data_IF_722136907594
#
_entry.id   IF_722136907594
#
_cell.length_a   1.000
_cell.length_b   1.000
_cell.length_c   1.000
_cell.angle_alpha   90.00
_cell.angle_beta   90.00
_cell.angle_gamma   90.00
#
_symmetry.space_group_name_H-M   'P 1'
#
loop_
_entity.id
_entity.type
_entity.pdbx_description
1 polymer ?
#
# COMPACT_ATOMS: atom_id res chain seq x y z
N UNK A 1 -13.62 29.52 20.06
CA UNK A 1 -12.39 28.54 19.53
C UNK A 1 -13.12 27.86 18.19
N UNK A 2 -12.21 27.32 17.20
CA UNK A 2 -12.34 26.90 15.91
C UNK A 2 -12.71 25.04 16.55
N UNK A 3 -13.36 24.47 16.23
CA UNK A 3 -13.61 22.88 16.55
C UNK A 3 -12.64 21.89 15.47
N UNK A 4 -12.65 22.78 13.95
CA UNK A 4 -12.18 22.34 13.09
C UNK A 4 -10.65 21.35 12.70
N UNK A 5 -10.89 20.42 12.45
CA UNK A 5 -10.30 19.16 12.64
C UNK A 5 -9.69 19.12 10.93
N UNK A 6 -8.42 19.05 10.67
CA UNK A 6 -7.97 18.42 9.39
C UNK A 6 -7.39 17.18 9.12
N UNK A 7 -8.08 16.32 8.49
CA UNK A 7 -7.52 14.89 8.53
C UNK A 7 -6.42 14.82 7.16
N UNK A 8 -5.32 14.25 7.34
CA UNK A 8 -4.36 14.51 6.59
C UNK A 8 -4.36 12.99 5.73
N UNK A 9 -5.04 12.96 4.88
CA UNK A 9 -5.09 11.42 4.32
C UNK A 9 -3.67 11.13 3.46
N UNK A 10 -3.11 9.94 3.26
CA UNK A 10 -1.72 9.22 2.69
C UNK A 10 -1.69 7.67 1.98
N UNK A 11 -1.90 6.57 2.67
CA UNK A 11 -2.35 5.45 2.29
C UNK A 11 -3.70 5.21 2.69
N UNK A 12 -4.24 5.59 2.74
CA UNK A 12 -5.52 5.48 3.01
C UNK A 12 -7.13 6.75 2.50
N UNK A 13 -7.02 6.60 1.47
CA UNK A 13 -7.92 7.15 0.49
C UNK A 13 -9.63 6.71 0.71
N UNK A 14 -9.75 6.18 1.64
CA UNK A 14 -11.62 6.14 1.75
C UNK A 14 -11.95 6.82 3.24
N UNK A 15 -13.52 6.56 3.20
CA UNK A 15 -13.91 7.26 4.46
C UNK A 15 -14.27 6.16 5.24
N UNK A 16 -15.14 5.29 5.18
CA UNK A 16 -15.13 4.20 5.79
C UNK A 16 -14.13 3.02 6.20
N UNK A 17 -14.45 2.39 7.34
CA UNK A 17 -12.95 1.44 8.32
C UNK A 17 -11.77 2.45 8.24
N UNK A 18 -11.74 3.75 8.46
CA UNK A 18 -10.90 4.05 8.68
C UNK A 18 -10.87 5.15 10.30
N UNK A 19 -9.61 4.27 11.05
CA UNK A 19 -9.16 4.41 12.35
C UNK A 19 -9.45 6.52 13.01
N UNK A 20 -8.25 6.37 12.01
CA UNK A 20 -7.94 7.98 12.01
C UNK A 20 -8.91 9.12 12.23
N UNK A 21 -9.79 8.69 10.77
CA UNK A 21 -10.96 9.59 10.51
C UNK A 21 -12.38 9.34 11.80
N UNK A 22 -12.15 8.24 11.85
CA UNK A 22 -13.57 7.83 13.05
C UNK A 22 -12.85 8.74 14.24
N UNK A 23 -12.26 8.18 14.57
CA UNK A 23 -11.61 9.24 16.04
C UNK A 23 -11.35 10.54 15.95
N UNK A 24 -11.30 11.54 14.83
CA UNK A 24 -11.77 12.48 14.55
C UNK A 24 -13.03 13.03 14.57
N UNK A 25 -13.74 12.04 14.04
CA UNK A 25 -15.17 12.30 13.87
C UNK A 25 -15.72 12.19 15.58
N UNK A 26 -15.53 11.38 16.28
CA UNK A 26 -15.68 11.32 17.78
C UNK A 26 -15.29 12.61 18.85
N UNK A 27 -14.43 13.38 18.00
CA UNK A 27 -13.55 14.50 19.10
C UNK A 27 -14.82 15.95 18.28
N UNK A 28 -15.22 15.76 16.75
CA UNK A 28 -15.66 17.19 15.97
C UNK A 28 -16.67 16.75 14.96
N UNK A 29 -17.55 16.38 14.43
CA UNK A 29 -18.34 17.04 13.41
C UNK A 29 -17.28 17.42 11.90
N UNK A 30 -16.74 18.71 12.47
CA UNK A 30 -16.54 19.67 11.20
C UNK A 30 -14.70 18.97 11.14
N UNK A 31 -14.17 18.33 10.08
CA UNK A 31 -13.25 17.78 9.29
C UNK A 31 -13.31 18.24 8.40
N UNK A 32 -12.27 18.42 7.82
CA UNK A 32 -11.81 18.60 6.34
C UNK A 32 -10.87 17.67 5.95
N UNK A 33 -10.95 16.66 4.90
CA UNK A 33 -9.90 15.62 4.21
C UNK A 33 -9.03 16.54 3.56
N UNK A 34 -7.61 16.50 3.58
CA UNK A 34 -6.18 16.88 3.33
C UNK A 34 -5.89 16.22 2.20
N UNK A 35 -5.10 16.24 1.20
CA UNK A 35 -3.94 15.73 0.84
C UNK A 35 -3.26 16.69 -0.18
N UNK A 36 -1.96 16.08 0.44
CA UNK A 36 -0.38 16.35 0.20
C UNK A 36 -0.20 15.88 -0.85
N UNK A 37 -0.24 16.79 -2.18
CA UNK A 37 1.06 15.92 -3.46
C UNK A 37 2.44 15.98 -3.28
N UNK A 38 2.89 15.73 -2.49
CA UNK A 38 4.66 15.64 -2.08
C UNK A 38 5.33 15.58 -3.36
N UNK A 39 6.17 16.16 -3.40
CA UNK A 39 6.94 16.69 -4.45
C UNK A 39 8.48 15.39 -4.55
N UNK A 40 8.32 15.38 -3.41
CA UNK A 40 10.08 14.26 -2.93
C UNK A 40 9.14 12.70 -3.09
N UNK A 41 7.86 12.52 -3.46
CA UNK A 41 7.45 11.18 -4.17
C UNK A 41 7.34 11.49 -5.57
N UNK A 42 6.81 12.47 -5.73
CA UNK A 42 6.41 12.72 -7.23
C UNK A 42 7.60 12.69 -7.84
N UNK A 43 8.82 13.15 -7.66
CA UNK A 43 9.64 13.38 -8.56
C UNK A 43 11.30 12.28 -8.55
N UNK A 44 10.38 11.11 -7.49
CA UNK A 44 11.74 9.88 -7.35
C UNK A 44 11.25 9.12 -8.67
N UNK A 45 12.69 8.79 -8.75
CA UNK A 45 12.98 7.85 -9.63
C UNK A 45 12.03 6.26 -9.98
N UNK A 46 11.60 5.89 -9.28
CA UNK A 46 11.33 4.37 -8.77
C UNK A 46 9.58 5.10 -9.11
N UNK A 47 8.92 6.03 -9.55
CA UNK A 47 7.16 5.87 -9.40
C UNK A 47 6.91 5.58 -11.04
N UNK A 48 5.53 5.05 -10.96
CA UNK A 48 5.30 4.30 -11.97
C UNK A 48 4.07 5.24 -12.37
N UNK A 49 3.80 5.78 -13.72
CA UNK A 49 2.68 6.73 -14.14
C UNK A 49 1.33 5.80 -13.85
N UNK A 50 1.50 4.65 -13.94
CA UNK A 50 -0.15 3.85 -13.56
C UNK A 50 -0.42 3.91 -12.17
N UNK A 51 0.53 4.22 -11.53
CA UNK A 51 0.31 4.38 -9.96
C UNK A 51 -0.12 5.82 -9.32
N UNK A 52 0.40 6.71 -10.46
CA UNK A 52 -0.52 8.13 -9.76
C UNK A 52 -1.54 7.92 -10.87
N UNK A 53 -1.46 7.39 -11.76
CA UNK A 53 -3.38 7.30 -12.63
C UNK A 53 -4.03 6.79 -11.68
N UNK A 54 -3.94 5.47 -10.95
CA UNK A 54 -4.49 4.98 -9.96
C UNK A 54 -4.91 5.62 -8.49
N UNK A 55 -3.49 6.50 -8.19
CA UNK A 55 -3.68 7.66 -7.09
C UNK A 55 -5.12 8.38 -7.37
N UNK A 56 -4.77 9.40 -8.55
CA UNK A 56 -5.80 10.30 -8.74
C UNK A 56 -6.68 10.17 -8.99
N UNK A 57 -7.23 8.85 -9.80
CA UNK A 57 -8.79 8.46 -9.48
C UNK A 57 -9.11 8.19 -8.14
N UNK A 58 -8.28 7.54 -7.27
CA UNK A 58 -9.20 7.34 -6.05
C UNK A 58 -9.01 8.76 -5.11
N UNK A 59 -8.08 9.53 -5.22
CA UNK A 59 -8.13 10.81 -4.67
C UNK A 59 -10.01 11.72 -5.47
N UNK A 60 -9.88 11.54 -6.71
CA UNK A 60 -11.21 12.18 -6.93
C UNK A 60 -12.73 11.43 -6.59
N UNK A 61 -12.80 10.22 -6.38
CA UNK A 61 -13.43 9.40 -6.00
C UNK A 61 -13.87 9.63 -4.13
N UNK A 62 -12.99 9.53 -3.32
CA UNK A 62 -12.70 10.15 -1.90
C UNK A 62 -13.41 11.79 -1.92
N UNK A 63 -12.55 12.73 -3.01
CA UNK A 63 -13.30 14.02 -2.66
C UNK A 63 -14.86 14.13 -3.15
N UNK A 64 -15.54 13.04 -3.77
CA UNK A 64 -17.19 13.14 -3.78
C UNK A 64 -17.57 12.27 -3.25
N UNK A 65 -17.26 11.93 -2.12
CA UNK A 65 -17.53 10.82 -0.63
C UNK A 65 -17.15 11.58 0.24
N UNK A 66 -16.39 12.55 0.41
CA UNK A 66 -16.44 14.03 1.35
C UNK A 66 -17.72 14.54 1.40
N UNK A 67 -17.89 14.96 -0.09
CA UNK A 67 -18.70 15.91 -0.68
C UNK A 67 -20.32 15.24 -0.01
N UNK A 68 -20.57 14.03 -0.31
CA UNK A 68 -21.74 13.17 -0.11
C UNK A 68 -21.66 13.16 2.00
N UNK A 69 -21.13 13.33 2.12
CA UNK A 69 -20.77 13.05 3.89
C UNK A 69 -20.91 14.51 4.31
N UNK A 70 -21.05 15.48 3.41
CA UNK A 70 -21.72 16.82 3.73
C UNK A 70 -20.07 17.72 4.52
N UNK A 71 -18.91 17.31 4.09
CA UNK A 71 -17.35 17.94 3.80
C UNK A 71 -16.63 17.97 2.85
N UNK A 72 -15.58 18.01 2.43
CA UNK A 72 -14.68 18.49 1.43
C UNK A 72 -13.27 17.85 1.83
N UNK A 73 -13.05 17.46 0.35
CA UNK A 73 -10.97 16.98 0.53
C UNK A 73 -10.22 18.43 -0.18
N UNK A 74 -9.34 18.83 0.58
CA UNK A 74 -8.33 19.58 0.01
C UNK A 74 -7.12 19.21 -0.36
N UNK A 75 -6.58 19.72 -1.78
CA UNK A 75 -5.31 19.32 -2.41
C UNK A 75 -4.23 20.27 -2.11
N UNK A 76 -3.04 19.89 -1.57
CA UNK A 76 -2.25 20.92 -1.13
C UNK A 76 -0.77 20.65 -2.40
N UNK A 77 -0.21 21.17 -3.00
CA UNK A 77 1.08 20.73 -3.55
C UNK A 77 2.64 21.66 -2.58
N UNK A 78 3.66 20.19 -2.28
CA UNK A 78 4.87 20.73 -1.54
C UNK A 78 5.44 19.81 -0.44
N UNK A 79 6.35 20.88 0.35
CA UNK A 79 6.62 20.14 1.35
C UNK A 79 5.30 19.62 2.15
N UNK A 80 4.95 18.78 3.17
CA UNK A 80 4.33 18.36 4.16
C UNK A 80 3.91 19.50 5.03
N UNK A 81 6.03 19.37 5.69
CA UNK A 81 5.93 20.11 7.34
C UNK A 81 5.32 21.50 6.87
N UNK A 82 5.44 22.10 5.44
CA UNK A 82 5.69 23.30 5.31
C UNK A 82 4.02 23.83 4.97
N UNK A 83 3.79 23.18 4.11
CA UNK A 83 2.44 23.46 3.53
C UNK A 83 0.87 22.79 4.07
N UNK A 84 0.76 21.59 4.73
CA UNK A 84 -0.36 21.18 5.31
C UNK A 84 0.13 22.22 7.07
N UNK A 85 1.15 22.47 7.29
CA UNK A 85 1.44 23.77 8.30
C UNK A 85 0.35 24.85 8.35
N UNK A 86 0.88 25.49 7.11
CA UNK A 86 0.87 26.89 7.18
C UNK A 86 -1.08 26.89 6.71
N UNK A 87 -1.83 25.71 6.38
CA UNK A 87 -3.10 25.48 5.24
C UNK A 87 -3.69 24.84 6.89
N UNK A 88 -3.08 24.52 8.10
CA UNK A 88 -3.63 24.41 9.45
C UNK A 88 -3.51 25.55 10.04
N UNK A 89 -2.28 26.69 10.28
CA UNK A 89 -2.53 27.77 10.82
C UNK A 89 -3.35 28.67 10.03
N UNK A 90 -3.92 28.80 8.88
CA UNK A 90 -4.28 29.41 7.81
C UNK A 90 -6.28 29.15 8.40
N UNK A 91 -6.39 28.43 8.39
CA UNK A 91 -7.59 27.97 8.66
C UNK A 91 -8.24 27.84 10.59
N UNK A 92 -6.88 28.52 11.15
CA UNK A 92 -7.41 27.95 12.42
C UNK A 92 -7.54 26.80 12.70
N UNK A 93 -7.26 25.69 12.25
CA UNK A 93 -7.30 24.13 12.70
C UNK A 93 -6.56 23.57 14.24
N UNK A 94 -7.81 23.19 14.93
CA UNK A 94 -7.75 22.77 16.13
C UNK A 94 -6.56 21.46 16.43
N UNK A 95 -6.64 20.79 15.78
CA UNK A 95 -5.79 19.85 15.65
C UNK A 95 -5.59 18.99 13.93
N UNK A 96 -4.72 18.26 13.45
CA UNK A 96 -4.78 17.90 12.62
C UNK A 96 -4.16 15.93 13.01
N UNK A 97 -5.11 15.37 12.45
CA UNK A 97 -5.15 13.80 12.57
C UNK A 97 -4.67 12.79 11.34
N UNK A 98 -4.07 12.09 11.49
CA UNK A 98 -3.13 11.05 10.04
C UNK A 98 -3.29 9.63 10.79
N UNK A 99 -3.48 8.70 9.78
CA UNK A 99 -3.09 7.41 10.04
C UNK A 99 -1.41 7.09 10.03
N UNK A 100 -0.60 6.74 10.63
CA UNK A 100 0.89 6.31 10.65
C UNK A 100 1.00 5.41 9.39
N UNK A 101 2.16 5.40 9.52
CA UNK A 101 2.96 4.60 7.98
C UNK A 101 4.17 4.13 8.72
N UNK A 102 4.83 2.98 7.85
CA UNK A 102 5.94 1.73 8.20
C UNK A 102 7.01 2.72 7.71
N UNK A 103 7.10 3.04 6.24
CA UNK A 103 8.17 3.27 5.40
C UNK A 103 8.85 4.56 5.80
N UNK A 104 10.31 4.39 5.86
CA UNK A 104 11.10 5.22 6.27
C UNK A 104 11.03 6.52 6.10
N UNK A 105 10.96 6.89 4.75
CA UNK A 105 10.51 8.33 4.31
C UNK A 105 9.56 8.99 5.17
N UNK A 106 8.24 8.16 5.14
CA UNK A 106 6.70 8.35 5.52
C UNK A 106 6.76 8.87 7.11
N UNK A 107 8.00 7.90 7.91
CA UNK A 107 8.51 7.76 9.55
C UNK A 107 8.98 9.33 9.69
N UNK A 108 9.97 9.63 9.02
CA UNK A 108 10.54 10.77 9.01
C UNK A 108 9.90 11.95 8.74
N UNK A 109 9.11 12.08 7.98
CA UNK A 109 8.54 13.29 7.32
C UNK A 109 7.28 13.77 8.31
N UNK A 110 7.05 12.54 8.76
CA UNK A 110 5.66 12.48 9.84
C UNK A 110 6.38 13.22 11.31
N UNK A 111 7.12 12.73 11.88
CA UNK A 111 8.23 13.25 12.77
C UNK A 111 8.21 14.98 12.58
N UNK A 112 8.91 15.37 11.10
CA UNK A 112 8.68 16.87 10.32
C UNK A 112 7.20 17.46 11.36
N UNK A 113 6.64 17.34 10.30
CA UNK A 113 5.14 17.67 10.53
C UNK A 113 4.64 17.72 11.65
N UNK A 114 4.73 16.80 12.61
CA UNK A 114 4.19 16.91 13.96
C UNK A 114 5.10 17.61 14.95
N UNK A 115 5.95 17.74 14.67
CA UNK A 115 7.08 18.87 15.44
C UNK A 115 7.14 20.46 15.05
N UNK A 116 6.53 20.70 13.77
CA UNK A 116 6.67 21.85 12.94
C UNK A 116 4.74 22.07 13.55
N UNK A 117 3.85 21.08 13.27
CA UNK A 117 2.38 21.93 13.96
C UNK A 117 2.51 22.18 15.64
N UNK A 118 2.78 20.89 16.41
CA UNK A 118 3.29 21.52 17.61
C UNK A 118 3.62 22.84 17.86
N UNK A 119 4.84 23.14 17.46
CA UNK A 119 5.48 24.58 17.53
C UNK A 119 4.88 25.56 16.98
N UNK A 120 3.43 25.43 16.16
CA UNK A 120 2.27 26.44 16.41
C UNK A 120 1.17 25.82 16.91
N UNK A 121 1.27 25.28 18.13
CA UNK A 121 0.38 25.50 19.27
C UNK A 121 -0.78 24.39 18.79
N UNK A 122 -0.74 23.64 17.67
CA UNK A 122 -1.56 22.79 16.82
C UNK A 122 -1.68 21.54 17.30
N UNK A 123 -2.68 20.68 17.80
CA UNK A 123 -2.47 19.75 18.51
C UNK A 123 -2.55 18.29 17.53
N UNK A 124 -1.62 17.28 17.38
CA UNK A 124 -1.50 16.21 16.65
C UNK A 124 -1.47 14.98 17.13
N UNK A 125 -2.87 14.16 16.57
CA UNK A 125 -2.92 12.71 17.17
C UNK A 125 -3.07 11.86 15.44
N UNK A 126 -2.48 10.72 16.14
CA UNK A 126 -1.91 9.57 14.93
C UNK A 126 -2.55 8.39 15.36
N UNK A 127 -2.89 7.10 14.41
CA UNK A 127 -3.37 5.81 14.65
C UNK A 127 -2.73 4.97 13.60
N UNK A 128 -2.69 3.50 13.99
CA UNK A 128 -1.93 2.68 13.22
C UNK A 128 -3.45 2.26 12.39
N UNK A 129 -3.52 2.09 11.23
CA UNK A 129 -4.87 1.85 10.38
C UNK A 129 -5.09 0.61 9.53
N UNK A 130 -3.83 0.54 8.75
CA UNK A 130 -3.48 -0.08 7.72
C UNK A 130 -3.02 -1.62 7.92
N UNK A 131 -2.65 -2.15 9.31
CA UNK A 131 -2.38 -2.98 9.77
C UNK A 131 -3.52 -3.54 10.55
N UNK A 132 -3.54 -5.21 10.39
CA UNK A 132 -4.89 -5.66 11.84
C UNK A 132 -3.82 -5.43 12.70
N UNK A 133 -2.61 -5.49 13.28
CA UNK A 133 -2.00 -5.55 14.42
C UNK A 133 -0.86 -4.39 14.44
N UNK A 134 -0.62 -3.31 14.63
CA UNK A 134 0.26 -2.67 14.86
C UNK A 134 1.70 -3.08 15.27
N UNK A 135 2.88 -2.02 14.51
CA UNK A 135 4.05 -2.73 14.83
C UNK A 135 4.28 -2.81 16.21
N UNK A 136 5.07 -4.30 16.78
CA UNK A 136 5.12 -4.09 18.23
C UNK A 136 3.91 -5.05 18.63
N UNK A 137 3.03 -5.26 18.49
CA UNK A 137 1.80 -6.12 19.10
C UNK A 137 2.38 -7.82 18.55
N UNK A 138 3.00 -7.79 17.21
CA UNK A 138 3.45 -9.34 17.15
C UNK A 138 4.44 -9.79 17.33
N UNK A 139 5.07 -9.86 18.16
CA UNK A 139 6.31 -10.13 18.78
C UNK A 139 6.47 -11.87 19.15
N UNK A 140 7.72 -12.01 19.23
CA UNK A 140 8.15 -13.34 19.83
C UNK A 140 8.16 -13.02 21.15
N UNK A 141 8.29 -14.77 22.05
CA UNK A 141 8.44 -14.85 23.50
C UNK A 141 9.38 -13.62 23.66
N UNK A 142 9.96 -13.63 23.84
CA UNK A 142 11.54 -12.81 23.78
C UNK A 142 11.34 -11.27 23.52
N UNK A 143 9.99 -10.65 22.88
CA UNK A 143 9.48 -9.18 23.29
C UNK A 143 10.60 -8.53 21.50
N UNK A 144 11.33 -10.50 20.47
CA UNK A 144 11.76 -9.45 19.41
C UNK A 144 10.65 -9.49 17.93
N UNK A 145 11.23 -9.15 17.15
CA UNK A 145 10.06 -8.81 15.76
C UNK A 145 10.27 -10.15 15.12
N UNK A 146 9.35 -11.09 14.46
CA UNK A 146 9.25 -12.21 14.00
C UNK A 146 10.35 -12.15 12.08
N UNK A 147 11.41 -12.59 12.10
CA UNK A 147 12.09 -13.19 10.62
C UNK A 147 11.78 -13.75 10.18
N UNK A 148 10.88 -14.62 10.65
CA UNK A 148 10.41 -16.06 9.86
C UNK A 148 9.07 -16.47 9.35
N UNK A 149 7.91 -16.20 8.32
CA UNK A 149 6.82 -15.90 8.37
C UNK A 149 5.96 -16.88 8.87
N UNK A 150 6.33 -18.65 8.82
CA UNK A 150 5.43 -19.66 9.65
C UNK A 150 5.14 -19.29 11.07
N UNK A 151 5.87 -18.85 12.05
CA UNK A 151 5.77 -18.78 13.26
C UNK A 151 5.11 -16.93 13.60
N UNK A 152 5.52 -16.23 12.98
CA UNK A 152 4.34 -15.07 12.65
C UNK A 152 3.23 -15.42 12.71
N UNK A 153 2.94 -15.86 11.28
CA UNK A 153 1.26 -16.43 11.00
C UNK A 153 0.64 -16.86 12.24
N UNK A 154 1.39 -17.75 12.53
CA UNK A 154 1.22 -18.35 13.85
C UNK A 154 0.69 -17.86 15.22
N UNK A 155 1.51 -16.85 15.44
CA UNK A 155 1.16 -16.23 16.70
C UNK A 155 -0.26 -14.87 15.70
N UNK A 156 -0.20 -14.13 15.25
CA UNK A 156 -0.47 -13.19 14.06
C UNK A 156 -2.14 -13.38 14.07
N UNK A 157 -2.43 -14.67 13.34
CA UNK A 157 -3.79 -15.21 13.35
C UNK A 157 -4.48 -15.90 14.98
N UNK A 158 -3.77 -15.83 15.91
CA UNK A 158 -4.81 -15.85 16.93
C UNK A 158 -5.03 -14.72 17.62
N UNK A 159 -4.28 -13.63 17.16
CA UNK A 159 -4.95 -12.38 17.96
C UNK A 159 -6.03 -11.77 17.35
N UNK A 160 -6.54 -11.25 18.37
CA UNK A 160 -7.92 -10.65 17.88
C UNK A 160 -7.81 -9.80 17.31
N UNK A 161 -8.47 -9.67 15.55
CA UNK A 161 -8.64 -8.48 14.82
C UNK A 161 -9.80 -7.51 15.63
N UNK A 162 -9.60 -5.86 15.17
CA UNK A 162 -10.39 -5.01 15.44
C UNK A 162 -11.83 -5.43 14.35
N UNK A 163 -13.11 -4.59 14.53
CA UNK A 163 -13.60 -5.08 13.55
C UNK A 163 -13.85 -3.76 13.16
N UNK A 164 -14.37 -3.47 11.23
CA UNK A 164 -14.33 -2.29 10.70
C UNK A 164 -15.30 -1.27 11.36
N UNK A 165 -14.64 0.30 11.60
CA UNK A 165 -15.39 1.76 11.75
C UNK A 165 -16.41 1.91 10.25
N UNK A 166 -17.23 2.81 11.35
CA UNK A 166 -18.36 3.47 10.62
C UNK A 166 -17.75 5.15 10.75
N UNK A 167 -18.74 5.76 9.92
CA UNK A 167 -18.05 7.00 9.93
C UNK A 167 -19.48 7.95 9.59
N UNK A 168 -19.85 8.74 10.59
CA UNK A 168 -21.36 9.52 10.83
C UNK A 168 -21.25 10.37 9.68
N UNK A 169 -21.75 11.47 9.60
CA UNK A 169 -21.94 12.86 8.57
C UNK A 169 -21.06 13.67 9.19
N UNK A 170 -20.74 14.39 8.50
CA UNK A 170 -19.33 15.14 8.66
C UNK A 170 -19.70 16.85 8.35
N UNK A 171 -19.18 17.73 8.84
CA UNK A 171 -19.25 19.22 8.56
C UNK A 171 -17.99 19.65 7.84
N UNK A 172 -18.23 20.27 6.53
CA UNK A 172 -17.46 21.51 5.76
C UNK A 172 -17.23 22.59 6.11
N UNK A 173 -16.39 23.51 5.66
CA UNK A 173 -16.13 24.70 6.15
C UNK A 173 -17.45 25.96 5.93
N UNK A 174 -17.09 26.58 6.51
CA UNK A 174 -18.30 27.75 5.97
C UNK A 174 -17.67 28.76 5.11
N UNK A 175 -18.66 29.67 4.22
CA UNK A 175 -18.06 30.57 3.29
C UNK A 175 -17.27 31.61 3.85
N UNK A 176 -16.54 31.78 5.35
CA UNK A 176 -15.65 32.90 5.66
C UNK A 176 -14.25 32.18 5.37
N UNK A 177 -14.66 30.88 6.11
CA UNK A 177 -13.10 29.65 5.89
C UNK A 177 -12.77 29.28 4.51
N UNK A 178 -14.06 29.33 4.07
CA UNK A 178 -13.20 29.30 2.03
C UNK A 178 -12.70 30.24 1.38
N UNK A 179 -13.17 31.17 2.01
CA UNK A 179 -11.92 32.59 1.77
C UNK A 179 -10.54 32.36 2.21
N UNK A 180 -10.17 31.94 2.98
CA UNK A 180 -8.83 31.41 3.64
C UNK A 180 -7.89 30.19 3.00
N UNK A 181 -8.61 29.62 2.38
CA UNK A 181 -8.08 28.68 0.79
C UNK A 181 -6.82 29.29 0.06
N UNK A 182 -5.54 29.98 0.55
CA UNK A 182 -4.86 30.27 -0.26
C UNK A 182 -3.66 29.35 -1.24
N UNK A 183 -3.56 28.00 -0.45
CA UNK A 183 -2.43 27.46 -0.41
C UNK A 183 -3.59 25.76 -1.56
N UNK A 184 -4.73 26.01 -1.72
CA UNK A 184 -5.42 24.70 -2.40
C UNK A 184 -5.16 24.63 -3.65
N UNK A 185 -5.25 23.88 -4.50
CA UNK A 185 -5.43 23.46 -5.80
C UNK A 185 -6.53 22.51 -6.05
N UNK A 186 -6.73 22.66 -7.45
CA UNK A 186 -7.23 21.93 -7.97
C UNK A 186 -6.61 20.29 -8.10
N UNK A 187 -7.40 19.58 -8.20
CA UNK A 187 -6.86 17.92 -8.95
C UNK A 187 -6.23 18.02 -9.55
N UNK A 188 -5.04 17.78 -10.26
CA UNK A 188 -4.18 18.13 -10.66
C UNK A 188 -4.61 17.18 -12.18
N UNK A 189 -4.99 16.85 -13.39
CA UNK A 189 -4.46 15.81 -14.49
C UNK A 189 -3.24 14.82 -14.19
N UNK A 190 -2.94 13.78 -14.72
CA UNK A 190 -1.70 13.12 -14.76
C UNK A 190 -0.76 14.12 -15.73
N UNK A 191 -1.19 14.69 -16.76
CA UNK A 191 -0.31 15.33 -17.75
C UNK A 191 0.34 16.38 -16.54
N UNK A 192 -0.77 16.95 -16.02
CA UNK A 192 -0.10 18.32 -15.13
C UNK A 192 1.37 17.81 -14.13
N UNK A 193 1.07 16.10 -13.77
CA UNK A 193 2.12 16.03 -12.90
C UNK A 193 3.32 15.57 -13.55
N UNK A 194 3.37 15.07 -14.87
CA UNK A 194 4.63 15.06 -16.04
C UNK A 194 4.41 14.04 -16.07
N UNK A 195 3.36 13.10 -15.88
CA UNK A 195 2.63 11.12 -16.38
C UNK A 195 2.14 11.24 -17.40
N UNK A 196 1.76 10.15 -18.02
CA UNK A 196 1.65 9.46 -19.14
C UNK A 196 1.02 8.14 -19.04
N UNK A 197 -0.13 7.69 -19.08
CA UNK A 197 -0.58 6.72 -19.21
C UNK A 197 -1.59 6.28 -19.43
N UNK A 198 -2.04 5.26 -20.96
CA UNK A 198 -3.24 5.34 -21.85
C UNK A 198 -3.87 3.85 -22.04
N UNK A 199 -2.97 2.85 -21.08
CA UNK A 199 -3.93 1.56 -20.80
C UNK A 199 -4.71 1.60 -19.94
N UNK A 200 -5.77 0.73 -19.65
CA UNK A 200 -6.67 0.63 -18.56
C UNK A 200 -5.99 -0.13 -17.85
N UNK A 201 -6.59 0.55 -16.26
CA UNK A 201 -5.48 0.10 -15.21
C UNK A 201 -6.58 -1.47 -14.72
N UNK A 202 -5.66 -1.98 -14.51
CA UNK A 202 -5.82 -3.31 -13.88
C UNK A 202 -7.30 -3.48 -12.25
N UNK A 203 -7.41 -2.63 -12.08
CA UNK A 203 -8.53 -2.30 -11.15
C UNK A 203 -9.10 -1.10 -11.19
N UNK A 204 -10.14 -0.50 -10.93
CA UNK A 204 -10.60 0.67 -11.24
C UNK A 204 -10.61 1.39 -10.05
N UNK A 205 -10.06 2.54 -9.79
CA UNK A 205 -9.69 3.58 -8.46
C UNK A 205 -10.67 3.93 -7.74
N UNK A 206 -10.38 4.04 -6.89
CA UNK A 206 -11.40 4.19 -5.50
C UNK A 206 -12.05 3.39 -4.44
N UNK A 207 -12.73 3.35 -3.58
CA UNK A 207 -13.48 2.94 -2.56
C UNK A 207 -14.43 2.10 -3.08
N UNK A 208 -14.91 2.61 -4.02
CA UNK A 208 -16.31 1.75 -4.06
C UNK A 208 -15.84 0.87 -5.17
N UNK A 209 -15.45 0.88 -6.51
CA UNK A 209 -15.08 -0.30 -6.67
C UNK A 209 -13.98 -1.28 -6.42
N UNK A 210 -13.22 -1.21 -4.98
CA UNK A 210 -12.58 -1.54 -4.24
C UNK A 210 -13.29 -2.93 -3.61
N UNK A 211 -14.66 -2.44 -2.79
CA UNK A 211 -15.50 -2.88 -2.08
C UNK A 211 -16.05 -4.06 -3.42
N UNK A 212 -16.69 -3.49 -4.32
CA UNK A 212 -17.29 -4.32 -5.53
C UNK A 212 -15.97 -5.34 -5.98
N UNK A 213 -14.94 -5.19 -5.93
CA UNK A 213 -14.32 -6.38 -5.79
C UNK A 213 -13.75 -7.34 -5.16
N UNK A 214 -14.24 -6.97 -3.95
CA UNK A 214 -13.39 -7.70 -2.61
C UNK A 214 -15.07 -8.63 -2.60
N UNK A 215 -16.29 -8.07 -2.95
CA UNK A 215 -17.48 -8.87 -3.06
C UNK A 215 -17.80 -9.99 -4.26
N UNK A 216 -17.33 -9.16 -5.39
CA UNK A 216 -16.98 -10.79 -6.60
C UNK A 216 -16.13 -11.32 -6.32
N UNK A 217 -14.85 -11.31 -5.25
CA UNK A 217 -14.01 -12.55 -5.11
C UNK A 217 -14.10 -13.29 -3.83
N UNK A 218 -15.22 -12.84 -3.01
CA UNK A 218 -15.74 -13.34 -2.27
C UNK A 218 -17.22 -14.27 -2.50
N UNK A 219 -17.76 -14.10 -3.39
CA UNK A 219 -19.05 -14.69 -4.28
C UNK A 219 -18.87 -15.98 -4.73
N UNK A 220 -17.42 -16.22 -5.20
CA UNK A 220 -16.79 -17.40 -5.79
C UNK A 220 -15.38 -17.82 -5.94
N UNK A 221 -14.24 -16.89 -6.19
CA UNK A 221 -12.83 -17.04 -6.46
C UNK A 221 -12.51 -17.82 -5.50
N UNK A 222 -12.91 -16.76 -4.47
CA UNK A 222 -12.30 -17.41 -3.28
C UNK A 222 -12.24 -18.85 -2.83
N UNK A 223 -13.12 -19.63 -3.03
CA UNK A 223 -13.34 -21.00 -2.64
C UNK A 223 -12.61 -22.06 -3.33
N UNK A 224 -11.73 -21.18 -4.93
CA UNK A 224 -10.85 -22.60 -5.01
C UNK A 224 -9.30 -21.10 -5.77
N UNK A 225 -9.03 -20.39 -4.44
CA UNK A 225 -8.19 -19.53 -4.23
C UNK A 225 -6.95 -20.52 -4.38
N UNK A 226 -6.68 -21.42 -3.02
CA UNK A 226 -5.67 -22.36 -3.44
C UNK A 226 -4.83 -23.10 -4.31
N UNK A 227 -6.20 -23.26 -5.25
CA UNK A 227 -5.36 -24.29 -6.50
C UNK A 227 -5.35 -23.01 -7.65
N UNK A 228 -6.09 -22.17 -7.97
CA UNK A 228 -6.37 -20.98 -9.28
C UNK A 228 -5.34 -20.11 -8.90
N UNK A 229 -4.64 -19.96 -7.52
CA UNK A 229 -3.60 -18.87 -7.30
C UNK A 229 -2.30 -19.22 -7.99
N UNK A 230 -2.10 -20.51 -8.68
CA UNK A 230 -1.12 -21.55 -9.20
C UNK A 230 -1.10 -21.23 -10.39
N UNK A 231 -2.50 -20.53 -11.35
CA UNK A 231 -2.32 -20.78 -12.52
C UNK A 231 -2.46 -19.15 -13.53
N UNK A 232 -1.26 -18.66 -14.03
CA UNK A 232 -1.21 -17.53 -14.16
C UNK A 232 -2.20 -16.68 -15.18
N UNK A 233 -2.84 -17.66 -15.96
CA UNK A 233 -3.96 -17.41 -16.87
C UNK A 233 -5.49 -17.38 -16.32
N UNK A 234 -5.54 -17.88 -14.57
CA UNK A 234 -6.78 -17.61 -14.77
C UNK A 234 -7.00 -16.27 -13.63
N UNK A 235 -8.27 -15.81 -13.86
CA UNK A 235 -8.74 -14.80 -12.73
C UNK A 235 -8.87 -14.79 -11.41
N UNK A 236 -7.81 -15.85 -10.78
CA UNK A 236 -8.26 -16.61 -9.48
C UNK A 236 -7.51 -15.51 -8.74
N UNK A 237 -7.38 -14.67 -8.95
CA UNK A 237 -7.08 -13.64 -7.27
C UNK A 237 -7.89 -12.46 -6.77
N UNK A 238 -7.95 -11.85 -6.00
CA UNK A 238 -8.45 -10.75 -5.19
C UNK A 238 -7.92 -9.41 -6.82
N UNK A 239 -6.99 -9.53 -6.76
CA UNK A 239 -6.44 -8.01 -7.51
C UNK A 239 -6.49 -6.96 -6.61
N UNK A 240 -6.77 -7.02 -5.33
CA UNK A 240 -6.91 -5.97 -4.10
C UNK A 240 -5.76 -5.10 -3.69
N UNK A 241 -4.92 -5.56 -4.30
CA UNK A 241 -3.16 -5.11 -4.14
C UNK A 241 -3.04 -3.71 -4.03
N UNK A 242 -3.32 -3.07 -5.00
CA UNK A 242 -3.86 -1.62 -5.08
C UNK A 242 -4.53 -1.02 -4.62
N UNK A 243 -5.59 -1.51 -4.53
CA UNK A 243 -6.38 -0.58 -2.88
C UNK A 243 -5.67 -0.95 -1.42
N UNK A 244 -5.12 -1.69 -1.39
CA UNK A 244 -4.78 -2.21 0.25
C UNK A 244 -3.49 -0.92 -0.01
N UNK A 245 -2.85 -0.99 -1.44
CA UNK A 245 -1.25 -0.07 -0.81
C UNK A 245 -1.78 1.73 -0.50
N UNK A 246 -3.14 1.83 -1.57
CA UNK A 246 -3.42 3.14 -1.21
C UNK A 246 -4.62 3.72 0.10
N UNK A 247 -4.99 2.47 0.46
CA UNK A 247 -6.14 2.08 1.47
C UNK A 247 -7.80 2.65 0.87
N UNK A 248 -7.84 2.50 -0.59
CA UNK A 248 -9.34 2.54 -0.98
C UNK A 248 -10.25 1.43 0.01
N UNK A 249 -9.58 0.55 0.21
CA UNK A 249 -10.27 -0.33 1.67
C UNK A 249 -9.22 -0.50 2.75
N UNK A 250 -10.05 -0.92 3.53
CA UNK A 250 -9.85 -1.31 5.38
C UNK A 250 -9.72 -2.89 4.96
N UNK A 251 -8.63 -2.79 5.95
CA UNK A 251 -7.72 -4.35 5.92
C UNK A 251 -8.43 -5.15 6.98
N UNK A 252 -9.67 -4.27 8.02
CA UNK A 252 -10.49 -5.00 8.47
C UNK A 252 -12.01 -5.45 8.47
N UNK A 253 -12.37 -4.67 7.15
CA UNK A 253 -13.46 -5.05 6.03
C UNK A 253 -13.07 -5.72 5.61
N UNK A 254 -11.66 -6.15 4.72
CA UNK A 254 -11.67 -8.03 4.12
C UNK A 254 -11.38 -8.66 4.98
N UNK A 255 -10.89 -8.38 6.24
CA UNK A 255 -10.60 -10.05 7.33
C UNK A 255 -11.88 -10.01 7.41
N UNK A 256 -12.83 -9.03 7.70
CA UNK A 256 -14.51 -9.51 8.35
C UNK A 256 -15.23 -10.10 7.63
N UNK A 257 -14.92 -9.46 5.64
CA UNK A 257 -15.92 -10.33 4.91
C UNK A 257 -15.08 -11.95 4.80
N UNK A 258 -13.82 -11.83 5.37
CA UNK A 258 -13.53 -13.57 5.09
C UNK A 258 -13.75 -14.81 6.41
N UNK A 259 -14.01 -13.63 7.67
CA UNK A 259 -14.19 -14.51 8.70
C UNK A 259 -15.71 -14.92 8.51
N UNK A 260 -17.00 -13.64 7.91
CA UNK A 260 -17.77 -14.95 7.65
C UNK A 260 -18.10 -15.42 6.65
N UNK A 261 -17.44 -15.60 5.60
CA UNK A 261 -17.52 -16.43 4.63
C UNK A 261 -16.95 -17.96 5.49
N UNK A 262 -16.18 -17.81 6.23
CA UNK A 262 -15.77 -19.26 6.98
C UNK A 262 -16.38 -19.91 7.75
N UNK A 263 -17.50 -18.63 8.32
CA UNK A 263 -18.55 -18.96 9.63
C UNK A 263 -19.88 -19.95 8.48
N UNK A 264 -19.84 -19.81 7.55
CA UNK A 264 -20.67 -20.22 6.42
C UNK A 264 -20.60 -20.99 5.48
N UNK A 265 -18.89 -21.19 5.36
CA UNK A 265 -18.65 -22.39 4.72
C UNK A 265 -18.70 -23.77 4.97
N UNK A 266 -19.30 -24.96 4.36
CA UNK A 266 -19.30 -26.34 5.02
C UNK A 266 -18.22 -27.14 4.22
N UNK A 267 -17.45 -26.66 3.18
CA UNK A 267 -17.01 -27.28 2.16
C UNK A 267 -15.33 -27.22 2.98
N UNK A 268 -14.31 -28.03 3.38
CA UNK A 268 -13.35 -28.11 3.78
C UNK A 268 -12.24 -27.40 2.68
N UNK A 269 -12.53 -28.07 1.57
CA UNK A 269 -11.76 -26.68 0.15
C UNK A 269 -12.09 -25.97 0.18
N UNK A 270 -13.03 -25.46 0.48
CA UNK A 270 -13.31 -24.06 0.29
C UNK A 270 -12.71 -23.43 1.84
N UNK A 271 -12.75 -23.96 2.61
CA UNK A 271 -12.48 -23.38 3.98
C UNK A 271 -10.79 -22.92 4.15
N UNK A 272 -9.70 -24.48 3.44
CA UNK A 272 -8.61 -23.94 3.59
C UNK A 272 -8.14 -23.04 2.27
N UNK A 273 -9.01 -22.71 1.15
CA UNK A 273 -8.64 -21.57 0.25
C UNK A 273 -8.86 -20.14 0.67
N UNK A 274 -10.10 -19.96 1.48
CA UNK A 274 -10.01 -18.60 2.40
C UNK A 274 -8.75 -18.44 3.35
N UNK A 275 -8.45 -19.75 4.09
CA UNK A 275 -7.77 -19.36 5.13
C UNK A 275 -6.20 -19.21 4.50
N UNK A 276 -5.96 -20.25 2.97
CA UNK A 276 -5.10 -19.87 2.20
C UNK A 276 -4.65 -18.03 1.36
N UNK A 277 -6.06 -17.81 1.38
CA UNK A 277 -6.10 -16.33 1.09
C UNK A 277 -5.62 -15.64 2.73
N UNK A 278 -6.24 -15.77 3.87
CA UNK A 278 -5.84 -14.62 4.83
C UNK A 278 -4.46 -14.89 5.26
N UNK A 279 -3.22 -15.65 4.52
CA UNK A 279 -2.15 -16.09 4.57
C UNK A 279 -1.53 -14.99 4.09
N UNK A 280 -2.22 -14.37 3.31
CA UNK A 280 -1.21 -13.22 1.89
C UNK A 280 -1.25 -12.03 2.64
N UNK A 281 -2.59 -11.77 3.13
CA UNK A 281 -2.81 -10.55 4.10
C UNK A 281 -1.56 -10.57 5.11
N UNK A 282 -1.58 -11.53 6.12
CA UNK A 282 -0.70 -12.00 6.79
C UNK A 282 0.73 -11.97 6.41
N UNK A 283 1.07 -12.26 5.10
CA UNK A 283 2.58 -12.15 4.18
C UNK A 283 2.66 -10.15 4.19
N UNK A 284 1.60 -9.68 3.50
CA UNK A 284 1.79 -8.31 3.20
C UNK A 284 1.95 -7.84 4.73
N UNK A 285 1.43 -8.13 5.78
CA UNK A 285 1.42 -7.01 7.01
C UNK A 285 3.12 -7.81 7.77
N UNK A 286 3.75 -9.16 7.52
CA UNK A 286 4.58 -9.93 7.95
C UNK A 286 5.95 -8.74 7.49
N UNK A 287 5.92 -9.15 5.92
CA UNK A 287 6.96 -7.61 5.21
C UNK A 287 6.75 -6.20 5.87
N UNK A 288 5.86 -5.61 6.09
CA UNK A 288 5.59 -4.43 6.52
C UNK A 288 6.07 -4.37 8.03
N UNK A 289 5.90 -5.36 9.02
CA UNK A 289 6.58 -5.53 10.48
C UNK A 289 8.15 -5.38 10.22
N UNK A 290 8.96 -6.20 8.82
CA UNK A 290 9.67 -6.38 8.87
C UNK A 290 10.58 -5.45 8.54
N UNK A 291 9.86 -4.18 7.56
CA UNK A 291 10.51 -3.00 6.96
C UNK A 291 10.36 -1.79 8.43
N UNK A 292 9.28 -2.19 9.42
CA UNK A 292 9.34 -1.50 10.41
C UNK A 292 10.33 -1.14 11.16
N UNK A 293 10.61 -2.59 11.37
CA UNK A 293 11.77 -2.91 12.74
C UNK A 293 13.06 -2.99 12.21
N UNK A 294 13.22 -3.15 10.57
CA UNK A 294 14.56 -3.20 10.07
C UNK A 294 14.76 -2.33 8.85
N UNK A 295 14.51 -1.30 9.06
CA UNK A 295 14.57 -0.24 8.32
C UNK A 295 15.69 0.20 6.62
N UNK A 296 16.95 -0.49 7.34
CA UNK A 296 17.67 -0.85 6.29
C UNK A 296 17.76 -1.79 5.36
N UNK A 297 16.21 -2.44 5.50
CA UNK A 297 16.10 -3.23 4.27
C UNK A 297 15.39 -2.94 2.99
N UNK A 298 15.80 -1.18 2.88
CA UNK A 298 15.10 -0.32 1.68
C UNK A 298 16.27 -0.25 1.20
N UNK A 299 17.63 -0.23 1.56
CA UNK A 299 19.04 0.00 1.29
C UNK A 299 19.70 -1.44 0.95
N UNK A 300 19.25 -2.35 1.43
CA UNK A 300 20.30 -3.61 0.90
C UNK A 300 19.47 -4.98 1.46
N UNK A 301 20.30 -5.93 1.59
CA UNK A 301 20.31 -7.34 1.74
C UNK A 301 20.47 -7.29 3.13
N UNK A 302 19.26 -8.10 3.40
CA UNK A 302 19.36 -8.37 4.98
C UNK A 302 20.52 -8.89 5.84
N UNK A 303 20.58 -10.49 4.52
CA UNK A 303 21.85 -11.08 4.61
C UNK A 303 23.08 -10.36 4.97
N UNK A 304 24.00 -10.02 5.54
CA UNK A 304 25.36 -9.49 5.66
C UNK A 304 25.93 -10.17 4.31
N UNK A 305 25.81 -11.80 4.26
CA UNK A 305 26.72 -12.10 3.01
C UNK A 305 26.14 -12.29 1.91
N UNK A 306 25.17 -11.18 1.70
CA UNK A 306 24.66 -11.34 0.12
C UNK A 306 24.55 -9.55 -0.30
N UNK A 307 25.42 -8.95 0.62
CA UNK A 307 25.48 -7.14 0.47
C UNK A 307 27.00 -6.89 -0.52
N UNK A 308 27.33 -7.81 -0.36
CA UNK A 308 28.24 -8.41 -1.19
C UNK A 308 28.72 -9.24 -2.31
N UNK A 309 27.59 -9.70 -2.79
CA UNK A 309 27.24 -10.75 -3.44
C UNK A 309 28.25 -10.31 -4.97
N UNK A 310 28.80 -11.06 -5.71
CA UNK A 310 29.71 -10.80 -6.83
C UNK A 310 28.45 -10.55 -8.42
N UNK A 311 27.49 -10.15 -8.60
CA UNK A 311 26.58 -10.05 -9.53
C UNK A 311 26.77 -9.60 -10.66
N UNK A 312 26.91 -10.30 -11.96
CA UNK A 312 26.83 -10.38 -12.93
C UNK A 312 26.57 -8.62 -13.35
N UNK A 313 27.04 -7.71 -14.12
CA UNK A 313 26.97 -6.37 -14.49
C UNK A 313 26.92 -6.43 -15.85
N UNK A 314 25.85 -7.40 -16.58
CA UNK A 314 25.57 -7.90 -18.41
C UNK A 314 24.23 -6.27 -17.90
N UNK A 315 24.29 -5.49 -18.55
CA UNK A 315 23.42 -4.88 -19.34
C UNK A 315 22.16 -5.14 -20.43
N UNK A 316 22.63 -5.94 -21.31
CA UNK A 316 21.97 -6.31 -22.42
C UNK A 316 21.11 -7.53 -21.81
N UNK A 317 21.43 -8.53 -20.63
CA UNK A 317 20.68 -9.34 -20.69
C UNK A 317 19.78 -8.95 -19.54
N UNK A 318 20.09 -7.64 -18.75
CA UNK A 318 19.19 -6.85 -18.31
C UNK A 318 18.10 -6.43 -19.29
N UNK A 319 18.44 -5.08 -19.62
CA UNK A 319 17.52 -5.16 -20.63
C UNK A 319 16.50 -5.73 -21.88
N UNK A 320 17.11 -7.08 -22.25
CA UNK A 320 16.05 -7.93 -22.67
C UNK A 320 15.30 -8.63 -21.72
N UNK A 321 15.51 -9.19 -20.17
CA UNK A 321 14.83 -9.26 -19.19
C UNK A 321 13.44 -7.84 -19.23
N UNK A 322 14.36 -6.95 -19.09
CA UNK A 322 12.92 -5.33 -18.61
C UNK A 322 11.98 -5.98 -19.80
N UNK A 323 12.35 -5.94 -21.08
CA UNK A 323 11.62 -5.63 -22.47
C UNK A 323 10.71 -7.25 -22.74
N UNK A 324 11.16 -8.43 -21.95
CA UNK A 324 10.33 -9.50 -22.16
C UNK A 324 10.53 -10.14 -23.21
N UNK A 325 12.48 -10.08 -23.26
CA UNK A 325 12.73 -10.82 -25.02
C UNK A 325 14.23 -11.72 -24.49
N UNK A 326 13.51 -12.04 -23.34
CA UNK A 326 14.94 -13.26 -22.42
C UNK A 326 14.80 -14.97 -23.95
N UNK A 327 13.87 -15.03 -24.33
CA UNK A 327 13.19 -15.97 -25.26
C UNK A 327 12.92 -17.18 -24.31
N UNK A 328 12.38 -16.82 -22.69
CA UNK A 328 11.73 -17.88 -21.65
C UNK A 328 10.32 -17.15 -22.22
N UNK A 329 9.44 -17.95 -22.62
CA UNK A 329 8.12 -17.55 -22.79
C UNK A 329 7.60 -17.48 -21.36
N UNK A 330 7.39 -18.13 -20.52
CA UNK A 330 6.83 -17.39 -19.24
C UNK A 330 7.10 -16.13 -18.80
N UNK A 331 8.72 -15.88 -18.73
CA UNK A 331 9.17 -14.94 -18.60
C UNK A 331 8.91 -13.62 -18.90
N UNK A 332 9.06 -13.92 -20.21
CA UNK A 332 8.90 -12.65 -21.67
C UNK A 332 7.04 -12.21 -21.81
N UNK A 333 6.33 -13.24 -21.03
CA UNK A 333 4.45 -12.79 -21.31
C UNK A 333 4.61 -12.36 -19.80
N UNK A 334 5.03 -12.39 -18.57
CA UNK A 334 4.84 -12.00 -17.65
C UNK A 334 6.14 -10.37 -17.32
N UNK A 335 6.82 -10.24 -18.07
CA UNK A 335 7.65 -8.85 -18.52
C UNK A 335 6.85 -8.22 -19.21
N UNK A 336 6.14 -8.34 -20.40
CA UNK A 336 5.19 -7.56 -21.61
C UNK A 336 4.31 -6.99 -20.72
N UNK A 337 3.31 -8.16 -19.71
CA UNK A 337 1.99 -7.44 -18.77
C UNK A 337 2.83 -7.03 -18.07
N UNK A 338 3.49 -7.18 -17.11
CA UNK A 338 4.12 -5.61 -16.21
C UNK A 338 4.04 -4.17 -16.97
N UNK A 339 4.80 -4.53 -18.06
CA UNK A 339 5.09 -2.67 -18.61
C UNK A 339 3.30 -2.55 -19.35
N UNK A 340 2.90 -3.42 -20.40
CA UNK A 340 1.65 -2.97 -20.46
C UNK A 340 0.19 -2.69 -19.95
N UNK A 341 0.68 -3.59 -18.67
CA UNK A 341 -0.59 -3.04 -17.83
C UNK A 341 -0.58 -2.20 -16.29
N UNK A 342 0.98 -2.13 -15.81
CA UNK A 342 1.44 -1.85 -14.46
C UNK A 342 1.32 -2.92 -13.43
N UNK A 343 0.87 -4.25 -13.98
CA UNK A 343 0.25 -5.34 -13.08
C UNK A 343 0.62 -7.01 -13.46
N UNK A 344 1.29 -7.65 -12.47
CA UNK A 344 1.73 -8.58 -12.77
C UNK A 344 1.27 -10.08 -11.62
N UNK A 345 0.69 -10.74 -12.19
CA UNK A 345 0.47 -11.90 -11.63
C UNK A 345 1.40 -12.42 -10.08
N UNK A 346 0.77 -12.77 -8.93
CA UNK A 346 1.93 -12.69 -7.92
C UNK A 346 3.24 -14.06 -7.91
N UNK A 347 2.49 -15.13 -8.92
CA UNK A 347 3.61 -16.54 -9.37
C UNK A 347 4.06 -15.94 -10.59
N UNK A 348 4.13 -15.24 -11.26
CA UNK A 348 4.85 -14.65 -12.63
C UNK A 348 6.05 -13.67 -11.93
N UNK A 349 5.70 -12.88 -10.88
CA UNK A 349 6.63 -11.70 -9.59
C UNK A 349 7.66 -13.11 -9.24
N UNK A 350 7.75 -14.07 -8.66
CA UNK A 350 8.56 -14.93 -8.29
C UNK A 350 9.09 -15.47 -9.14
N UNK A 351 8.73 -15.83 -10.64
CA UNK A 351 9.44 -16.61 -11.94
C UNK A 351 11.08 -15.56 -12.37
N UNK A 352 9.54 -14.62 -12.60
CA UNK A 352 10.61 -13.48 -13.36
C UNK A 352 12.16 -13.13 -12.33
N UNK A 353 11.83 -12.61 -11.08
CA UNK A 353 12.55 -12.57 -10.08
C UNK A 353 13.47 -13.54 -9.75
N UNK A 354 12.84 -14.78 -9.44
CA UNK A 354 14.53 -15.88 -9.55
C UNK A 354 14.99 -15.97 -10.59
N UNK A 355 14.76 -15.54 -12.18
CA UNK A 355 15.07 -15.77 -13.45
C UNK A 355 16.35 -14.92 -13.81
N UNK A 356 15.73 -13.21 -12.81
CA UNK A 356 16.72 -12.38 -12.96
C UNK A 356 18.00 -12.52 -11.66
N UNK A 357 17.32 -12.77 -10.33
CA UNK A 357 18.47 -13.39 -9.50
C UNK A 357 19.60 -14.71 -10.26
N UNK A 358 19.02 -15.37 -10.45
CA UNK A 358 19.53 -16.84 -10.26
C UNK A 358 20.02 -17.77 -11.56
N UNK A 359 19.51 -17.22 -12.63
CA UNK A 359 19.82 -17.82 -14.11
C UNK A 359 20.80 -16.64 -14.65
N UNK A 360 19.90 -15.44 -14.31
CA UNK A 360 21.07 -14.24 -14.88
C UNK A 360 21.65 -13.79 -13.86
N UNK A 361 22.00 -14.13 -12.96
CA UNK A 361 22.95 -13.56 -11.61
C UNK A 361 23.08 -11.92 -11.70
N UNK A 362 22.07 -11.94 -11.55
CA UNK A 362 21.86 -10.06 -12.13
C UNK A 362 21.16 -9.35 -10.38
N UNK A 363 22.23 -8.08 -10.18
CA UNK A 363 21.41 -7.70 -8.57
C UNK A 363 19.84 -7.63 -8.96
N UNK A 364 19.32 -7.95 -7.81
CA UNK A 364 17.99 -8.07 -6.82
C UNK A 364 17.82 -6.82 -7.16
N UNK A 365 18.42 -5.31 -6.64
CA UNK A 365 17.87 -4.37 -6.76
C UNK A 365 17.76 -3.19 -8.03
N UNK A 366 18.57 -3.78 -9.11
CA UNK A 366 18.06 -3.42 -10.43
C UNK A 366 16.55 -4.28 -10.87
N UNK A 367 16.20 -5.29 -10.84
CA UNK A 367 14.98 -5.55 -10.76
C UNK A 367 14.07 -5.38 -9.55
N UNK A 368 13.73 -4.62 -8.42
CA UNK A 368 13.06 -4.60 -7.79
C UNK A 368 13.03 -2.42 -8.05
N UNK A 369 13.80 -2.14 -8.24
CA UNK A 369 13.85 -0.25 -8.45
C UNK A 369 12.92 -1.21 -10.18
N UNK A 370 13.06 -1.59 -10.94
CA UNK A 370 12.20 -1.65 -12.28
C UNK A 370 10.84 -1.66 -11.99
N UNK A 371 10.61 -3.08 -10.99
CA UNK A 371 9.71 -3.09 -10.37
C UNK A 371 8.42 -1.87 -9.97
N UNK A 372 8.85 -1.23 -8.88
CA UNK A 372 8.81 0.02 -8.34
C UNK A 372 8.26 1.33 -10.05
N UNK A 373 9.02 1.05 -10.40
CA UNK A 373 8.99 1.69 -12.16
C UNK A 373 7.75 1.57 -12.59
N UNK A 374 7.28 0.61 -12.90
CA UNK A 374 6.34 -0.24 -13.73
C UNK A 374 4.67 -0.35 -12.81
N UNK A 375 5.23 -1.03 -11.57
CA UNK A 375 3.72 -1.57 -10.77
C UNK A 375 2.75 -0.85 -10.07
N UNK A 376 1.62 -0.56 -10.48
CA UNK A 376 0.31 0.56 -10.33
C UNK A 376 0.34 0.02 -8.67
N UNK A 377 0.55 -0.82 -8.30
CA UNK A 377 0.11 -1.60 -6.50
C UNK A 377 1.87 -1.57 -6.01
N UNK A 378 3.04 -0.94 -6.40
CA UNK A 378 4.58 -1.17 -6.13
C UNK A 378 4.19 -0.19 -4.44
N UNK A 379 4.44 -1.23 -3.57
CA UNK A 379 4.86 -1.55 -2.16
C UNK A 379 5.48 -1.42 -1.58
N UNK A 380 6.78 -0.80 -0.93
CA UNK A 380 7.92 -0.98 -0.69
C UNK A 380 8.16 -2.32 0.18
N UNK A 381 7.61 -2.69 1.15
CA UNK A 381 7.97 -3.42 2.08
C UNK A 381 7.52 -4.64 1.23
N UNK A 382 5.99 -4.88 0.69
CA UNK A 382 6.23 -6.05 -0.33
C UNK A 382 6.90 -6.13 -1.17
N UNK A 383 7.39 -5.27 -2.25
CA UNK A 383 8.11 -5.47 -3.50
C UNK A 383 9.91 -5.80 -2.62
N UNK A 384 10.46 -5.32 -2.04
CA UNK A 384 11.77 -5.21 -1.25
C UNK A 384 11.64 -6.99 -0.68
N UNK A 385 10.48 -6.89 0.19
CA UNK A 385 10.58 -8.19 0.69
C UNK A 385 10.27 -9.45 -0.12
N UNK A 386 9.90 -9.08 -1.02
CA UNK A 386 9.76 -10.43 -2.72
C UNK A 386 10.69 -10.77 -2.94
N UNK A 387 11.69 -9.49 -3.52
CA UNK A 387 12.52 -9.55 -4.00
C UNK A 387 13.91 -9.89 -3.50
N UNK A 388 14.18 -9.61 -2.30
CA UNK A 388 15.21 -10.10 -1.03
C UNK A 388 15.06 -11.56 -0.68
N UNK A 389 13.86 -12.29 -1.09
CA UNK A 389 13.11 -13.92 -0.71
C UNK A 389 13.35 -14.29 -2.06
N UNK A 390 13.03 -13.72 -2.86
CA UNK A 390 13.83 -14.29 -4.30
C UNK A 390 14.74 -14.78 -4.77
N UNK A 391 16.15 -13.93 -4.01
CA UNK A 391 17.16 -13.76 -4.36
C UNK A 391 17.84 -14.03 -3.08
N UNK A 392 17.18 -15.07 -2.34
CA UNK A 392 18.10 -15.92 -0.62
C UNK A 392 18.59 -14.59 -0.09
N UNK A 393 18.46 -13.33 -0.17
CA UNK A 393 19.12 -12.73 0.84
C UNK A 393 18.52 -11.84 1.91
N UNK A 394 16.88 -12.00 1.85
CA UNK A 394 16.14 -11.30 2.86
C UNK A 394 15.30 -12.49 3.73
N UNK A 395 14.80 -12.06 4.79
CA UNK A 395 13.91 -12.75 5.67
C UNK A 395 13.28 -13.55 4.99
N UNK A 396 13.04 -15.29 5.95
CA UNK A 396 12.62 -16.08 5.58
C UNK A 396 12.61 -16.95 3.99
N UNK A 397 14.03 -16.61 3.59
CA UNK A 397 14.52 -17.54 2.50
C UNK A 397 14.38 -19.24 2.79
N UNK A 398 13.90 -19.81 1.76
CA UNK A 398 14.71 -21.37 1.69
C UNK A 398 15.69 -20.80 0.61
N UNK A 399 17.14 -21.08 1.32
CA UNK A 399 18.17 -21.16 0.30
C UNK A 399 18.08 -21.74 -0.74
N UNK A 400 18.53 -21.28 -2.08
CA UNK A 400 18.90 -22.89 -3.05
C UNK A 400 17.37 -22.80 -3.74
N UNK A 401 16.61 -21.91 -3.66
CA UNK A 401 15.36 -22.46 -4.37
C UNK A 401 15.24 -21.73 -5.67
N UNK A 402 15.75 -22.55 -6.59
CA UNK A 402 15.51 -21.99 -8.53
C UNK A 402 14.21 -22.23 -8.83
N UNK A 403 13.41 -21.53 -9.35
CA UNK A 403 12.12 -21.84 -10.11
C UNK A 403 13.01 -22.31 -11.69
N UNK A 404 12.12 -23.34 -12.39
CA UNK A 404 12.31 -23.39 -13.62
C UNK A 404 11.47 -23.09 -14.76
N UNK A 405 11.71 -21.66 -15.10
CA UNK A 405 10.66 -21.33 -16.10
C UNK A 405 10.35 -22.05 -17.10
#
# INVERSE_FOLDING_TARGET
MSNLILFWHRRDLRLSDNIGLSKARERSPKIIGVFCLDPAILEGDDIASARVAYLLGCLEELAKNYRQKGSQLLIIRGNPSQTLVNLASNLSAKAVFFNLDIEPYARQRDQQVIAALQKKGIEVETFWDQLLHAPGQVLTLSKSPYTVYTPFWKNWSQLTKASPTTLENLQGLDENEGDKLTETINLPTLENLGFTWQNPLPLTPGEKAAHSRLEEFCQGVINNYQEDRNFPAFDGTSRLSAALKFGAIGIRTIWTATLELLENCWAEEAKNSIITWQQELAWREFYQHCLYFFPELAEGAYRKEFRHFPWQDNEEHFQAWCQGKTGYPIVDAAMRQLNETGWMHNRCRMIVASFLTKDLIINWQKGEKYFMQKLFDGDLAANNGGWQWSASSGMDPKPLRIFNP
#
